data_IF_307390365391
#
_entry.id   IF_307390365391
#
_cell.length_a   1.000
_cell.length_b   1.000
_cell.length_c   1.000
_cell.angle_alpha   90.00
_cell.angle_beta   90.00
_cell.angle_gamma   90.00
#
_symmetry.space_group_name_H-M   'P 1'
#
loop_
_entity.id
_entity.type
_entity.pdbx_description
1 polymer ?
#
# COMPACT_ATOMS: atom_id res chain seq x y z
N UNK A 1 -24.76 -8.49 -61.57
CA UNK A 1 -25.67 -8.24 -60.30
C UNK A 1 -24.54 -9.11 -59.56
N UNK A 2 -23.39 -8.22 -58.84
CA UNK A 2 -22.63 -8.91 -58.16
C UNK A 2 -22.96 -9.78 -56.80
N UNK A 3 -23.04 -10.11 -56.03
CA UNK A 3 -23.68 -10.67 -54.73
C UNK A 3 -22.07 -10.49 -53.65
N UNK A 4 -22.56 -9.44 -53.42
CA UNK A 4 -21.50 -9.39 -51.90
C UNK A 4 -21.70 -10.57 -50.76
N UNK A 5 -20.90 -11.15 -51.03
CA UNK A 5 -21.02 -11.72 -49.58
C UNK A 5 -20.81 -11.04 -47.97
N UNK A 6 -22.00 -11.84 -47.62
CA UNK A 6 -22.44 -11.57 -46.33
C UNK A 6 -21.72 -11.14 -45.08
N UNK A 7 -20.22 -10.37 -44.70
CA UNK A 7 -19.58 -10.51 -43.73
C UNK A 7 -19.71 -11.36 -43.02
N UNK A 8 -18.64 -12.20 -41.96
CA UNK A 8 -18.61 -13.09 -41.01
C UNK A 8 -19.15 -12.38 -39.82
N UNK A 9 -19.97 -13.01 -38.95
CA UNK A 9 -20.50 -12.13 -37.65
C UNK A 9 -19.79 -11.87 -36.82
N UNK A 10 -19.69 -10.51 -35.99
CA UNK A 10 -18.94 -10.47 -35.41
C UNK A 10 -18.88 -11.62 -34.34
N UNK A 11 -18.33 -12.25 -33.64
CA UNK A 11 -17.58 -12.90 -32.72
C UNK A 11 -18.20 -12.00 -31.73
N UNK A 12 -19.05 -12.10 -30.81
CA UNK A 12 -19.36 -11.50 -29.54
C UNK A 12 -18.19 -11.66 -28.75
N UNK A 13 -17.58 -10.40 -27.90
CA UNK A 13 -16.50 -10.75 -27.76
C UNK A 13 -16.68 -10.84 -25.36
N UNK A 14 -15.60 -11.45 -25.32
CA UNK A 14 -15.65 -11.83 -23.26
C UNK A 14 -16.19 -9.92 -22.87
N UNK A 15 -15.56 -9.59 -23.30
CA UNK A 15 -15.74 -7.50 -22.91
C UNK A 15 -17.92 -7.38 -23.36
N UNK A 16 -18.22 -8.08 -24.29
CA UNK A 16 -19.65 -7.11 -24.81
C UNK A 16 -20.51 -8.23 -23.62
N UNK A 17 -20.11 -9.59 -23.40
CA UNK A 17 -20.83 -10.04 -22.00
C UNK A 17 -20.80 -9.21 -21.05
N UNK A 18 -19.27 -8.74 -20.52
CA UNK A 18 -19.26 -8.22 -19.05
C UNK A 18 -19.64 -6.98 -18.94
N UNK A 19 -20.07 -6.45 -20.42
CA UNK A 19 -20.53 -4.80 -20.39
C UNK A 19 -22.18 -5.39 -20.40
N UNK A 20 -22.68 -6.09 -20.88
CA UNK A 20 -24.20 -6.99 -20.86
C UNK A 20 -24.59 -6.95 -19.40
N UNK A 21 -23.51 -7.59 -18.69
CA UNK A 21 -23.75 -8.03 -17.34
C UNK A 21 -23.96 -6.65 -16.35
N UNK A 22 -22.60 -5.89 -16.00
CA UNK A 22 -22.91 -4.64 -15.92
C UNK A 22 -24.07 -4.12 -16.15
N UNK A 23 -24.36 -3.84 -17.20
CA UNK A 23 -25.46 -3.13 -17.13
C UNK A 23 -26.65 -3.36 -16.36
N UNK A 24 -26.95 -4.63 -16.65
CA UNK A 24 -28.30 -5.35 -16.05
C UNK A 24 -27.92 -5.54 -14.44
N UNK A 25 -26.70 -6.03 -14.12
CA UNK A 25 -26.51 -5.46 -12.63
C UNK A 25 -27.30 -4.14 -11.68
N UNK A 26 -26.64 -3.30 -12.71
CA UNK A 26 -27.15 -1.72 -12.57
C UNK A 26 -28.90 -1.37 -12.63
N UNK A 27 -29.23 -1.91 -13.73
CA UNK A 27 -30.66 -2.19 -14.26
C UNK A 27 -31.27 -2.24 -13.05
N UNK A 28 -30.95 -3.84 -12.25
CA UNK A 28 -32.22 -4.54 -11.37
C UNK A 28 -31.34 -5.33 -10.02
N UNK A 29 -30.06 -5.20 -9.83
CA UNK A 29 -29.33 -5.95 -8.97
C UNK A 29 -28.60 -6.74 -9.39
N UNK A 30 -27.53 -7.36 -9.14
CA UNK A 30 -27.15 -8.98 -9.00
C UNK A 30 -27.94 -10.24 -8.62
N UNK A 31 -28.69 -10.12 -7.66
CA UNK A 31 -29.99 -11.67 -7.97
C UNK A 31 -30.91 -11.53 -8.78
N UNK A 32 -31.08 -10.60 -9.01
CA UNK A 32 -32.37 -10.60 -9.75
C UNK A 32 -31.77 -11.08 -11.52
N UNK A 33 -30.59 -10.67 -11.87
CA UNK A 33 -30.36 -11.07 -13.05
C UNK A 33 -30.17 -12.70 -13.23
N UNK A 34 -30.21 -13.28 -14.44
CA UNK A 34 -29.67 -14.81 -14.79
C UNK A 34 -29.22 -14.61 -15.74
N UNK A 35 -28.31 -15.83 -16.27
CA UNK A 35 -27.26 -15.88 -17.01
C UNK A 35 -28.20 -15.89 -18.33
N UNK A 36 -29.30 -16.20 -18.35
CA UNK A 36 -30.42 -16.49 -19.52
C UNK A 36 -30.65 -14.95 -20.00
N UNK A 37 -30.24 -13.94 -19.00
CA UNK A 37 -30.62 -12.42 -19.33
C UNK A 37 -29.57 -11.88 -19.80
N UNK A 38 -28.52 -12.09 -19.23
CA UNK A 38 -27.07 -11.87 -19.72
C UNK A 38 -26.76 -12.05 -21.13
N UNK A 39 -26.83 -13.29 -21.56
CA UNK A 39 -26.75 -14.07 -22.84
C UNK A 39 -27.74 -13.37 -23.92
N UNK A 40 -28.89 -13.18 -23.38
CA UNK A 40 -29.88 -12.52 -24.62
C UNK A 40 -29.60 -10.95 -24.68
N UNK A 41 -29.00 -10.21 -23.50
CA UNK A 41 -28.41 -8.90 -23.91
C UNK A 41 -27.62 -8.91 -24.59
N UNK A 42 -26.38 -9.35 -24.12
CA UNK A 42 -25.62 -9.81 -25.18
C UNK A 42 -25.67 -9.91 -26.44
N UNK A 43 -26.76 -11.14 -26.77
CA UNK A 43 -27.18 -11.62 -28.28
C UNK A 43 -26.25 -12.52 -28.79
N UNK A 44 -25.85 -13.61 -27.36
CA UNK A 44 -25.21 -14.97 -27.64
C UNK A 44 -26.15 -15.92 -27.17
N UNK A 45 -25.58 -17.34 -27.32
CA UNK A 45 -26.61 -18.26 -26.77
C UNK A 45 -25.81 -18.44 -25.41
N UNK A 46 -26.61 -19.13 -24.34
CA UNK A 46 -26.05 -19.61 -23.08
C UNK A 46 -24.76 -20.58 -23.41
N UNK A 47 -25.09 -21.52 -24.58
CA UNK A 47 -23.75 -21.92 -24.69
C UNK A 47 -22.30 -21.59 -24.94
N UNK A 48 -22.91 -20.35 -25.64
CA UNK A 48 -21.55 -19.39 -25.81
C UNK A 48 -21.35 -18.58 -24.39
N UNK A 49 -22.02 -17.83 -23.74
CA UNK A 49 -21.69 -17.51 -22.21
C UNK A 49 -20.60 -18.74 -21.77
N UNK A 50 -21.20 -19.75 -21.24
CA UNK A 50 -20.38 -20.99 -20.78
C UNK A 50 -18.91 -20.86 -21.20
N UNK A 51 -18.56 -20.78 -22.18
CA UNK A 51 -17.20 -21.04 -23.44
C UNK A 51 -16.40 -19.88 -22.62
N UNK A 52 -16.77 -19.15 -22.00
CA UNK A 52 -15.90 -17.93 -21.53
C UNK A 52 -16.17 -17.68 -20.05
N UNK A 53 -17.16 -18.18 -19.29
CA UNK A 53 -17.97 -17.96 -18.12
C UNK A 53 -18.05 -18.81 -17.03
N UNK A 54 -17.32 -19.78 -16.80
CA UNK A 54 -18.40 -21.00 -15.50
C UNK A 54 -19.48 -20.15 -14.81
N UNK A 55 -19.58 -18.84 -14.06
CA UNK A 55 -20.65 -18.39 -13.47
C UNK A 55 -20.58 -16.58 -13.66
N UNK A 56 -21.61 -16.20 -13.20
CA UNK A 56 -22.39 -15.17 -12.92
C UNK A 56 -21.21 -13.75 -12.65
N UNK A 57 -20.06 -14.59 -11.71
CA UNK A 57 -19.13 -13.69 -10.98
C UNK A 57 -18.07 -13.61 -11.73
N UNK A 58 -17.72 -14.92 -12.21
CA UNK A 58 -16.45 -14.93 -13.04
C UNK A 58 -16.80 -13.90 -14.05
N UNK A 59 -17.44 -13.40 -14.53
CA UNK A 59 -17.91 -11.96 -15.07
C UNK A 59 -16.99 -10.64 -14.81
N UNK A 60 -16.90 -10.51 -13.41
CA UNK A 60 -16.64 -9.49 -13.02
C UNK A 60 -15.05 -9.68 -12.76
N UNK A 61 -14.53 -10.91 -12.35
CA UNK A 61 -12.85 -11.06 -11.51
C UNK A 61 -12.10 -11.36 -12.61
N UNK A 62 -12.62 -11.74 -13.89
CA UNK A 62 -12.11 -12.55 -15.32
C UNK A 62 -10.22 -11.56 -15.96
N UNK A 63 -10.74 -10.34 -16.01
CA UNK A 63 -9.33 -9.20 -15.91
C UNK A 63 -8.68 -9.07 -15.00
N UNK A 64 -8.75 -9.88 -13.92
CA UNK A 64 -8.40 -9.77 -12.21
C UNK A 64 -7.50 -11.32 -12.48
N UNK A 65 -8.44 -12.24 -12.60
CA UNK A 65 -7.96 -13.60 -12.87
C UNK A 65 -6.78 -13.75 -13.65
N UNK A 66 -6.91 -13.45 -14.34
CA UNK A 66 -5.88 -13.20 -15.97
C UNK A 66 -4.61 -12.41 -14.95
N UNK A 67 -4.25 -11.21 -14.67
CA UNK A 67 -3.50 -11.18 -14.22
C UNK A 67 -2.80 -11.64 -12.65
N UNK A 68 -3.74 -12.39 -11.78
CA UNK A 68 -3.45 -12.91 -10.93
C UNK A 68 -2.20 -14.62 -11.53
N UNK A 69 -3.44 -15.07 -12.55
CA UNK A 69 -2.49 -16.31 -12.66
C UNK A 69 -0.93 -15.59 -13.59
N UNK A 70 -0.62 -14.71 -14.06
CA UNK A 70 0.53 -13.72 -14.38
C UNK A 70 1.51 -13.52 -13.33
N UNK A 71 0.78 -12.85 -12.32
CA UNK A 71 1.69 -13.00 -10.54
C UNK A 71 2.12 -14.00 -10.32
N UNK A 72 0.85 -15.00 -10.06
CA UNK A 72 1.49 -16.38 -9.51
C UNK A 72 2.35 -17.47 -10.67
N UNK A 73 2.66 -17.36 -11.99
CA UNK A 73 3.56 -17.86 -12.47
C UNK A 73 4.85 -16.79 -12.55
N UNK A 74 4.63 -15.84 -11.90
CA UNK A 74 6.08 -14.92 -11.91
C UNK A 74 6.68 -15.58 -10.64
N UNK A 75 6.08 -15.76 -9.92
CA UNK A 75 6.17 -16.44 -8.15
C UNK A 75 6.93 -17.62 -8.33
N UNK A 76 5.96 -18.32 -9.32
CA UNK A 76 6.91 -19.94 -9.17
C UNK A 76 7.88 -20.39 -9.81
N UNK A 77 8.61 -19.34 -10.65
CA UNK A 77 9.00 -19.46 -11.63
C UNK A 77 10.90 -19.45 -11.35
N UNK A 78 11.19 -18.99 -9.60
CA UNK A 78 12.76 -19.61 -9.44
C UNK A 78 12.83 -19.60 -7.88
N UNK A 79 14.16 -18.78 -7.73
CA UNK A 79 14.27 -17.99 -6.15
C UNK A 79 13.89 -17.07 -6.25
N UNK A 80 12.73 -16.57 -5.87
CA UNK A 80 11.95 -15.81 -5.42
C UNK A 80 12.25 -15.09 -3.85
N UNK A 81 12.72 -14.31 -3.94
CA UNK A 81 13.37 -13.31 -3.22
C UNK A 81 12.08 -12.40 -2.38
N UNK A 82 11.99 -11.55 -1.37
CA UNK A 82 11.30 -10.92 -1.01
C UNK A 82 11.39 -9.89 -2.17
N UNK A 83 12.54 -9.39 -2.66
CA UNK A 83 12.44 -8.22 -3.44
C UNK A 83 11.44 -8.39 -4.82
N UNK A 84 11.62 -9.43 -5.35
CA UNK A 84 10.76 -10.57 -6.76
C UNK A 84 9.49 -10.21 -6.25
N UNK A 85 8.74 -10.51 -4.97
CA UNK A 85 7.15 -10.53 -4.47
C UNK A 85 6.83 -9.16 -4.28
N UNK A 86 8.04 -8.09 -4.49
CA UNK A 86 7.41 -6.39 -4.66
C UNK A 86 7.20 -6.00 -6.18
N UNK A 87 8.44 -6.54 -6.64
CA UNK A 87 8.06 -6.43 -8.78
C UNK A 87 7.24 -7.18 -9.02
N UNK A 88 6.85 -8.44 -8.84
CA UNK A 88 5.77 -8.67 -9.19
C UNK A 88 4.58 -8.57 -8.91
N UNK A 89 4.25 -7.86 -7.95
CA UNK A 89 3.09 -6.65 -7.18
C UNK A 89 2.80 -5.68 -8.44
N UNK A 90 3.68 -5.04 -7.97
CA UNK A 90 4.19 -3.35 -9.04
C UNK A 90 3.90 -4.02 -10.61
N UNK A 91 4.13 -5.41 -11.09
CA UNK A 91 3.87 -5.81 -12.79
C UNK A 91 2.31 -6.17 -12.41
N UNK A 92 1.83 -6.30 -11.38
CA UNK A 92 0.06 -6.81 -11.53
C UNK A 92 -0.21 -5.92 -11.49
N UNK A 93 -0.23 -4.53 -11.19
CA UNK A 93 -1.10 -3.36 -11.01
C UNK A 93 -0.88 -2.38 -12.60
N UNK A 94 0.51 -2.64 -13.24
CA UNK A 94 0.86 -1.83 -14.54
C UNK A 94 -0.32 -2.20 -15.48
N UNK A 95 -0.53 -1.02 -16.17
CA UNK A 95 -1.82 -0.97 -16.63
C UNK A 95 -2.87 -1.26 -16.73
N UNK A 96 -3.39 -1.64 -15.59
CA UNK A 96 -4.54 -1.65 -15.24
C UNK A 96 -5.31 -0.69 -15.57
N UNK A 97 -6.35 -0.98 -16.51
CA UNK A 97 -7.57 -0.04 -16.71
C UNK A 97 -8.83 -0.12 -15.95
N UNK A 98 -9.88 0.28 -15.89
CA UNK A 98 -10.88 0.67 -15.02
C UNK A 98 -12.23 -0.92 -15.95
N UNK A 99 -12.43 -1.49 -15.52
CA UNK A 99 -12.69 -2.99 -15.89
C UNK A 99 -14.63 -2.67 -15.27
N UNK A 100 -15.15 -4.22 -15.63
CA UNK A 100 -16.15 -4.53 -14.63
C UNK A 100 -16.24 -4.97 -13.21
N UNK A 101 -15.03 -5.08 -12.92
CA UNK A 101 -14.62 -5.50 -11.44
C UNK A 101 -14.23 -3.87 -10.47
N UNK A 102 -13.72 -2.66 -10.98
CA UNK A 102 -14.00 -1.74 -10.61
C UNK A 102 -15.20 -1.07 -10.40
N UNK A 103 -15.90 -1.04 -11.54
CA UNK A 103 -17.41 -0.21 -11.62
C UNK A 103 -18.50 -1.06 -10.71
N UNK A 104 -17.94 -2.66 -10.72
CA UNK A 104 -18.72 -3.61 -9.31
C UNK A 104 -18.52 -3.31 -8.00
N UNK A 105 -17.36 -2.92 -7.80
CA UNK A 105 -16.93 -2.49 -6.42
C UNK A 105 -17.19 -0.89 -6.40
N UNK A 106 -17.07 -0.49 -6.95
CA UNK A 106 -17.50 1.25 -6.96
C UNK A 106 -19.59 0.90 -6.43
N UNK A 107 -19.80 0.10 -7.49
CA UNK A 107 -21.54 0.16 -7.13
C UNK A 107 -22.18 -0.81 -6.25
N UNK A 108 -21.69 -1.80 -5.34
CA UNK A 108 -21.48 -2.97 -4.52
C UNK A 108 -22.92 -3.21 -4.03
N UNK A 109 -23.09 -1.78 -3.36
CA UNK A 109 -24.77 -1.86 -2.77
C UNK A 109 -25.63 -1.64 -3.66
N UNK A 110 -25.03 -0.19 -5.17
CA UNK A 110 -26.87 0.07 -5.96
C UNK A 110 -26.96 -1.44 -6.48
N UNK A 111 -25.68 -2.35 -7.09
CA UNK A 111 -26.03 -3.64 -7.58
C UNK A 111 -26.17 -4.93 -6.90
N UNK A 112 -25.97 -5.05 -5.48
CA UNK A 112 -26.41 -5.43 -4.55
C UNK A 112 -25.47 -6.71 -4.60
N UNK A 113 -23.88 -6.69 -4.73
CA UNK A 113 -22.91 -7.05 -4.82
C UNK A 113 -22.29 -7.38 -3.99
N UNK A 114 -22.36 -7.11 -2.49
CA UNK A 114 -21.74 -7.07 -1.32
C UNK A 114 -21.11 -8.12 -1.05
N UNK A 115 -22.33 -9.24 -0.59
CA UNK A 115 -21.75 -10.57 0.11
C UNK A 115 -21.18 -11.72 -0.94
N UNK A 116 -21.52 -11.27 -2.68
CA UNK A 116 -20.71 -12.20 -3.40
C UNK A 116 -19.08 -11.53 -3.84
N UNK A 117 -19.36 -10.43 -3.90
CA UNK A 117 -17.86 -9.52 -4.02
C UNK A 117 -17.04 -10.55 -2.55
N UNK A 118 -17.52 -10.44 -1.53
CA UNK A 118 -16.55 -10.58 0.01
C UNK A 118 -16.41 -12.15 0.34
N UNK A 119 -16.87 -12.79 -0.45
CA UNK A 119 -16.95 -14.65 -0.94
C UNK A 119 -15.81 -14.26 -2.22
N UNK A 120 -16.03 -13.95 -3.36
CA UNK A 120 -14.88 -14.15 -4.20
C UNK A 120 -13.77 -13.89 -3.84
N UNK A 121 -14.04 -12.64 -3.29
CA UNK A 121 -12.61 -12.60 -2.59
C UNK A 121 -11.81 -12.49 -2.39
N UNK A 122 -12.40 -13.05 -1.43
CA UNK A 122 -11.86 -14.50 0.13
C UNK A 122 -10.75 -15.25 -0.77
N UNK A 123 -11.84 -16.16 -1.68
CA UNK A 123 -10.86 -17.06 -2.57
C UNK A 123 -9.33 -16.48 -2.99
N UNK A 124 -9.80 -15.15 -3.82
CA UNK A 124 -8.35 -14.50 -4.27
C UNK A 124 -7.16 -14.30 -3.65
N UNK A 125 -7.68 -13.52 -2.37
CA UNK A 125 -6.58 -13.15 -1.30
C UNK A 125 -6.00 -14.38 -0.84
N UNK A 126 -6.64 -15.63 -0.62
CA UNK A 126 -6.39 -16.80 -0.56
C UNK A 126 -5.26 -17.65 -1.31
N UNK A 127 -5.25 -17.05 -2.99
CA UNK A 127 -4.90 -17.88 -3.59
C UNK A 127 -3.65 -16.82 -3.75
N UNK A 128 -3.65 -15.80 -3.95
CA UNK A 128 -2.51 -14.90 -4.09
C UNK A 128 -1.55 -14.84 -2.51
N UNK A 129 -2.17 -15.08 -1.38
CA UNK A 129 -1.39 -15.15 -0.20
C UNK A 129 -0.51 -16.31 -0.22
N UNK A 130 -1.04 -17.58 -0.62
CA UNK A 130 -0.82 -19.20 -0.41
C UNK A 130 0.47 -18.87 -1.60
N UNK A 131 0.37 -18.58 -2.30
CA UNK A 131 1.85 -18.32 -3.52
C UNK A 131 2.90 -17.43 -3.07
N UNK A 132 2.91 -16.43 -2.63
CA UNK A 132 3.50 -15.64 -1.58
C UNK A 132 4.05 -16.45 -0.37
N UNK A 133 3.56 -16.87 0.27
CA UNK A 133 4.10 -17.77 1.00
C UNK A 133 5.04 -18.91 0.69
N UNK A 134 4.31 -19.28 -0.48
CA UNK A 134 5.48 -20.67 -0.56
C UNK A 134 6.52 -19.73 -1.52
N UNK A 135 6.68 -18.74 -2.22
CA UNK A 135 7.70 -18.30 -2.64
C UNK A 135 8.73 -17.75 -1.66
N UNK A 136 8.43 -17.55 0.05
CA UNK A 136 9.45 -17.02 0.63
C UNK A 136 9.87 -18.31 1.86
N UNK A 137 9.09 -19.35 1.43
CA UNK A 137 9.42 -20.35 2.51
C UNK A 137 11.12 -21.14 2.37
N UNK A 138 11.51 -20.70 1.46
CA UNK A 138 13.13 -20.80 1.36
C UNK A 138 13.66 -19.84 2.55
N UNK A 139 13.36 -18.94 2.27
CA UNK A 139 14.27 -17.97 3.35
C UNK A 139 13.46 -17.25 4.78
N UNK A 140 12.30 -17.84 5.12
CA UNK A 140 11.59 -17.41 6.44
C UNK A 140 10.67 -18.93 7.19
N UNK A 141 10.62 -18.50 8.87
CA UNK A 141 9.36 -19.31 9.53
C UNK A 141 8.01 -19.66 8.51
N UNK A 142 7.90 -21.11 8.23
CA UNK A 142 6.68 -21.20 7.37
C UNK A 142 5.56 -20.47 8.65
N UNK A 143 5.12 -20.07 9.57
CA UNK A 143 4.35 -19.23 10.34
C UNK A 143 4.58 -18.39 10.12
N UNK A 144 5.68 -17.60 9.64
CA UNK A 144 5.80 -15.91 9.37
C UNK A 144 5.54 -16.07 7.49
N UNK A 145 5.79 -16.60 6.39
CA UNK A 145 5.78 -16.99 5.37
C UNK A 145 4.05 -17.08 5.54
N UNK A 146 3.45 -17.74 5.60
CA UNK A 146 1.65 -17.74 5.99
C UNK A 146 1.81 -16.65 6.12
N UNK A 147 1.54 -15.84 6.97
CA UNK A 147 0.92 -14.62 7.66
C UNK A 147 1.82 -13.57 6.98
N UNK A 148 2.57 -13.25 6.46
CA UNK A 148 3.21 -12.36 5.27
C UNK A 148 2.66 -12.16 4.27
N UNK A 149 2.32 -13.79 3.53
CA UNK A 149 1.47 -14.32 2.18
C UNK A 149 -0.18 -13.55 2.28
N UNK A 150 -0.67 -13.64 3.46
CA UNK A 150 -2.07 -13.56 3.85
C UNK A 150 -2.15 -11.78 4.57
N UNK A 151 -1.34 -11.34 4.45
CA UNK A 151 -1.37 -9.80 4.57
C UNK A 151 -1.19 -9.26 3.23
N UNK A 152 0.24 -9.62 2.39
CA UNK A 152 0.52 -9.20 0.73
C UNK A 152 -1.07 -9.78 0.10
N UNK A 153 -1.78 -11.04 0.50
CA UNK A 153 -3.35 -11.19 -0.54
C UNK A 153 -3.76 -10.35 -0.46
N UNK A 154 -4.58 -10.06 1.34
CA UNK A 154 -5.47 -8.78 1.43
C UNK A 154 -5.00 -7.60 0.82
N UNK A 155 -3.29 -7.39 1.13
CA UNK A 155 -3.00 -5.65 0.44
C UNK A 155 -3.09 -5.47 -0.58
N UNK A 156 -3.33 -6.18 -1.56
CA UNK A 156 -3.98 -6.45 -2.97
C UNK A 156 -5.25 -6.17 -3.31
N UNK A 157 -6.35 -6.66 -2.18
CA UNK A 157 -7.05 -6.19 -2.45
C UNK A 157 -7.80 -5.02 -1.99
N UNK A 158 -7.30 -4.66 -0.97
CA UNK A 158 -7.17 -3.51 -0.22
C UNK A 158 -7.06 -2.37 -1.23
N UNK A 159 -6.10 -2.50 -2.54
CA UNK A 159 -5.70 -1.17 -3.18
C UNK A 159 -6.77 -1.42 -3.76
N UNK A 160 -7.15 -2.42 -4.57
CA UNK A 160 -8.00 -2.36 -5.65
C UNK A 160 -9.49 -2.14 -5.54
N UNK A 161 -9.96 -2.52 -4.02
CA UNK A 161 -11.45 -1.58 -3.33
C UNK A 161 -10.84 -0.05 -3.41
N UNK A 162 -9.78 0.36 -2.89
CA UNK A 162 -9.64 2.13 -2.71
C UNK A 162 -9.60 2.51 -3.76
N UNK A 163 -8.92 2.10 -4.65
CA UNK A 163 -8.79 2.76 -6.37
C UNK A 163 -10.06 2.63 -7.04
N UNK A 164 -11.14 1.65 -6.81
CA UNK A 164 -12.10 1.97 -7.40
C UNK A 164 -13.16 2.99 -6.65
N UNK A 165 -13.03 2.66 -5.19
CA UNK A 165 -13.90 3.70 -4.58
C UNK A 165 -13.60 5.31 -4.57
N UNK A 166 -11.90 5.71 -5.28
CA UNK A 166 -11.33 6.82 -5.60
C UNK A 166 -11.66 7.64 -7.20
N UNK A 167 -12.65 6.30 -7.80
CA UNK A 167 -13.12 6.70 -9.31
C UNK A 167 -11.71 6.51 -9.88
N UNK A 168 -11.75 5.13 -10.68
CA UNK A 168 -10.78 4.26 -11.44
C UNK A 168 -9.91 4.99 -12.32
N UNK A 169 -11.20 6.17 -13.48
CA UNK A 169 -10.77 6.96 -14.35
C UNK A 169 -10.09 8.48 -13.91
N UNK A 170 -9.73 8.47 -12.36
CA UNK A 170 -8.46 10.13 -11.73
C UNK A 170 -7.55 9.10 -11.04
N UNK A 171 -8.04 7.96 -10.69
CA UNK A 171 -6.32 7.57 -9.99
C UNK A 171 -5.91 6.20 -10.72
N UNK A 172 -4.95 5.74 -10.15
CA UNK A 172 -4.12 4.43 -11.05
C UNK A 172 -4.04 3.59 -9.95
N UNK A 173 -4.56 2.21 -10.05
CA UNK A 173 -3.89 0.87 -9.13
C UNK A 173 -2.65 1.16 -8.75
N UNK A 174 -1.74 1.20 -9.86
CA UNK A 174 -0.75 1.33 -9.44
C UNK A 174 -0.39 2.07 -8.13
N UNK A 175 -0.98 2.98 -7.65
CA UNK A 175 -0.62 4.26 -7.07
C UNK A 175 -0.94 3.56 -5.38
N UNK A 176 -2.50 3.32 -5.86
CA UNK A 176 -2.87 2.43 -4.52
C UNK A 176 -2.20 1.58 -4.04
N UNK A 177 -1.84 0.35 -4.72
CA UNK A 177 -0.77 -0.67 -4.58
C UNK A 177 0.46 -0.74 -4.11
N UNK A 178 1.37 0.21 -4.86
CA UNK A 178 2.25 0.65 -4.27
C UNK A 178 2.17 1.35 -2.57
N UNK A 179 1.16 2.08 -2.64
CA UNK A 179 0.45 2.61 -0.62
C UNK A 179 0.37 1.22 -0.08
N UNK A 180 -0.45 0.48 -0.89
CA UNK A 180 -0.75 -1.16 0.25
C UNK A 180 1.13 -1.70 0.21
N UNK A 181 1.61 -1.68 -1.19
CA UNK A 181 3.12 -2.37 -0.30
C UNK A 181 3.28 -1.80 0.57
N UNK A 182 3.69 -0.36 0.53
CA UNK A 182 4.75 -0.19 1.54
C UNK A 182 4.43 0.02 2.97
N UNK A 183 2.84 -0.50 3.87
CA UNK A 183 2.28 -0.74 4.14
C UNK A 183 2.83 -2.55 4.99
N UNK A 184 2.62 -3.33 4.25
CA UNK A 184 3.25 -4.78 3.92
C UNK A 184 5.11 -5.28 3.91
N UNK A 185 5.43 -4.20 3.38
CA UNK A 185 7.07 -4.01 2.98
C UNK A 185 7.65 -4.20 4.35
N UNK A 186 7.91 -3.91 5.46
CA UNK A 186 8.31 -4.48 6.76
C UNK A 186 8.05 -6.09 6.76
N UNK A 187 7.32 -6.48 6.22
CA UNK A 187 6.93 -7.84 6.90
C UNK A 187 7.81 -8.72 5.80
N UNK A 188 8.00 -7.71 4.45
CA UNK A 188 8.78 -8.57 3.49
C UNK A 188 10.10 -8.89 3.71
N UNK A 189 10.84 -8.27 4.95
CA UNK A 189 12.40 -8.20 5.09
C UNK A 189 12.90 -9.79 5.23
N UNK A 190 14.19 -10.00 4.62
CA UNK A 190 14.87 -11.03 4.57
C UNK A 190 15.49 -11.27 6.24
N UNK A 191 14.94 -12.81 6.69
CA UNK A 191 15.58 -12.99 7.89
C UNK A 191 17.21 -12.98 8.06
N UNK A 192 18.07 -12.50 7.10
CA UNK A 192 19.42 -11.93 7.46
C UNK A 192 20.08 -11.15 7.44
N UNK A 193 19.19 -9.44 7.08
CA UNK A 193 19.49 -8.41 7.63
C UNK A 193 19.40 -7.49 8.70
N UNK A 194 19.52 -6.33 8.95
CA UNK A 194 19.78 -5.88 9.93
C UNK A 194 18.05 -5.61 10.36
N UNK A 195 17.55 -6.28 11.39
CA UNK A 195 15.96 -6.05 11.76
C UNK A 195 15.94 -5.05 12.30
N UNK A 196 16.37 -4.46 13.28
CA UNK A 196 16.25 -3.26 14.01
C UNK A 196 17.45 -2.24 13.89
N UNK A 197 16.77 -1.11 13.93
CA UNK A 197 17.49 0.15 14.16
C UNK A 197 17.53 0.55 15.28
N UNK A 198 18.63 0.70 16.20
CA UNK A 198 18.48 1.49 17.56
C UNK A 198 19.27 2.45 18.02
N UNK A 199 18.67 3.71 17.55
CA UNK A 199 18.98 5.23 18.53
C UNK A 199 19.40 5.26 19.99
N UNK A 200 20.04 4.79 20.56
CA UNK A 200 20.58 5.56 21.53
C UNK A 200 21.13 6.68 22.13
N UNK A 201 20.12 7.78 22.92
CA UNK A 201 20.64 8.94 23.18
C UNK A 201 20.71 8.74 24.88
N UNK A 202 21.98 9.22 25.11
CA UNK A 202 22.40 9.36 26.73
C UNK A 202 21.72 10.69 27.17
N UNK A 203 21.04 10.54 28.14
CA UNK A 203 20.45 11.76 28.43
C UNK A 203 20.43 11.92 30.21
N UNK A 204 21.16 13.74 30.75
CA UNK A 204 21.40 14.08 31.81
C UNK A 204 20.10 13.98 32.78
N UNK A 205 18.70 14.56 31.76
CA UNK A 205 17.39 14.51 32.33
C UNK A 205 16.64 13.41 32.21
N UNK A 206 16.93 12.13 32.43
CA UNK A 206 15.99 11.11 31.93
C UNK A 206 14.77 11.10 31.97
N UNK A 207 14.06 11.63 33.13
CA UNK A 207 12.69 11.64 32.77
C UNK A 207 12.09 12.52 32.14
N UNK A 208 12.99 14.20 32.27
CA UNK A 208 12.68 15.18 31.06
C UNK A 208 12.42 14.23 29.57
N UNK A 209 13.48 13.71 29.60
CA UNK A 209 13.47 13.16 28.23
C UNK A 209 12.47 12.32 27.80
N UNK A 210 12.04 11.59 28.47
CA UNK A 210 11.40 10.31 28.39
C UNK A 210 9.63 10.81 28.11
N UNK A 211 9.44 11.60 29.00
CA UNK A 211 8.37 12.70 28.73
C UNK A 211 8.27 13.36 27.66
N UNK A 212 9.34 14.20 27.10
CA UNK A 212 9.44 14.49 25.79
C UNK A 212 8.80 14.20 24.83
N UNK A 213 9.69 12.17 24.61
CA UNK A 213 9.85 11.62 23.46
C UNK A 213 8.10 10.85 23.47
N UNK A 214 7.71 10.28 24.90
CA UNK A 214 6.43 9.63 24.78
C UNK A 214 5.23 10.62 24.66
N UNK A 215 5.25 11.15 25.89
CA UNK A 215 3.88 12.59 25.99
C UNK A 215 3.68 13.37 25.19
N UNK A 216 4.46 14.10 25.22
CA UNK A 216 4.85 15.67 24.17
C UNK A 216 4.80 15.20 22.55
N UNK A 217 5.56 14.30 22.19
CA UNK A 217 5.94 13.91 20.87
C UNK A 217 5.13 12.35 20.47
N UNK A 218 4.41 11.92 21.29
CA UNK A 218 3.35 11.07 21.14
C UNK A 218 4.23 9.33 20.91
N UNK A 219 5.54 9.30 21.11
CA UNK A 219 6.05 8.12 20.58
C UNK A 219 5.37 6.55 21.63
N UNK A 220 5.13 5.55 21.36
CA UNK A 220 5.03 4.56 21.71
C UNK A 220 5.87 3.70 22.63
N UNK A 221 5.64 3.37 24.18
CA UNK A 221 7.01 3.04 24.95
C UNK A 221 6.68 1.35 24.83
N UNK A 222 7.89 0.93 24.21
CA UNK A 222 7.94 -0.37 23.84
C UNK A 222 8.18 -1.48 25.30
N UNK A 223 9.58 -0.98 25.50
CA UNK A 223 9.85 -1.32 26.87
C UNK A 223 10.92 -0.61 27.97
N UNK A 224 10.92 -0.77 29.26
CA UNK A 224 11.66 -0.25 30.00
C UNK A 224 12.33 -0.83 31.08
N UNK A 225 13.37 -0.74 31.08
CA UNK A 225 14.32 -1.29 32.11
C UNK A 225 15.44 -0.78 32.90
N UNK A 226 15.33 -1.05 34.38
CA UNK A 226 16.04 -0.92 35.55
C UNK A 226 17.07 -1.56 36.44
N UNK A 227 18.49 -1.27 36.47
CA UNK A 227 19.74 -1.84 36.42
C UNK A 227 19.95 -1.06 37.51
N UNK A 228 21.59 -2.11 38.08
CA UNK A 228 22.07 -1.85 39.44
C UNK A 228 22.58 0.01 39.56
N UNK A 229 22.56 0.32 40.38
CA UNK A 229 23.13 1.87 40.84
C UNK A 229 22.08 2.88 40.07
N UNK A 230 20.82 2.84 39.89
CA UNK A 230 19.80 3.13 39.28
C UNK A 230 20.10 3.67 37.93
N UNK A 231 20.79 2.50 36.76
CA UNK A 231 20.70 2.73 35.59
C UNK A 231 19.59 2.69 34.96
N UNK A 232 18.93 3.56 33.99
CA UNK A 232 17.45 3.47 33.47
C UNK A 232 17.71 3.51 31.86
N UNK A 233 16.75 2.64 30.98
CA UNK A 233 17.15 2.80 29.72
C UNK A 233 15.44 2.28 29.10
N UNK A 234 14.43 3.61 28.54
CA UNK A 234 13.43 3.30 27.88
C UNK A 234 13.64 3.35 26.65
N UNK A 235 12.96 1.89 25.46
CA UNK A 235 12.95 2.22 24.65
C UNK A 235 11.38 2.64 24.00
N UNK A 236 11.17 3.42 23.09
CA UNK A 236 10.30 4.33 22.31
C UNK A 236 10.56 3.63 20.47
N UNK A 237 8.81 3.20 20.76
CA UNK A 237 8.72 3.14 19.03
C UNK A 237 8.67 4.20 18.47
N UNK A 238 9.61 4.39 17.34
CA UNK A 238 10.02 5.55 16.34
C UNK A 238 9.29 4.73 15.01
N UNK A 239 7.84 4.63 15.00
CA UNK A 239 7.55 3.61 13.40
C UNK A 239 8.58 3.29 12.72
N UNK A 240 8.97 3.36 11.34
CA UNK A 240 9.57 2.67 10.51
C UNK A 240 10.96 3.39 10.65
N UNK A 241 12.28 2.72 11.36
CA UNK A 241 13.55 3.37 10.98
C UNK A 241 13.77 3.37 9.99
N UNK A 242 14.46 4.12 9.81
CA UNK A 242 15.16 4.24 8.26
C UNK A 242 16.74 4.81 7.90
N UNK A 243 17.90 4.28 7.74
CA UNK A 243 19.04 4.86 7.45
C UNK A 243 18.99 5.56 6.37
N UNK A 244 19.07 6.86 6.14
CA UNK A 244 19.55 7.91 5.00
C UNK A 244 20.99 8.29 4.65
N UNK A 245 21.46 7.97 3.55
CA UNK A 245 22.90 8.16 3.53
C UNK A 245 23.06 9.31 2.52
N UNK A 246 23.74 10.84 3.09
CA UNK A 246 23.62 11.62 1.78
C UNK A 246 24.77 12.54 1.44
N UNK A 247 25.84 12.73 0.67
CA UNK A 247 26.89 12.99 0.65
C UNK A 247 26.96 14.70 1.03
N UNK A 248 27.86 15.18 1.16
CA UNK A 248 27.88 16.34 1.62
C UNK A 248 27.40 17.73 0.65
N UNK A 249 27.95 17.14 -0.64
CA UNK A 249 26.64 18.09 -1.41
C UNK A 249 24.89 18.33 -1.70
N UNK A 250 24.38 16.64 -1.25
CA UNK A 250 22.92 16.55 -0.99
C UNK A 250 23.15 17.14 0.33
N UNK A 251 23.55 16.64 1.50
CA UNK A 251 23.23 17.86 2.42
C UNK A 251 23.05 19.34 2.70
N UNK A 252 24.19 19.88 1.82
CA UNK A 252 24.11 21.24 1.58
C UNK A 252 23.05 21.46 0.85
N UNK A 253 22.30 21.21 -0.09
CA UNK A 253 21.32 21.41 -0.98
C UNK A 253 20.09 21.17 -0.25
N UNK A 254 20.13 20.03 1.06
CA UNK A 254 19.01 19.74 2.07
C UNK A 254 18.83 21.56 3.11
N UNK A 255 20.26 21.59 3.24
CA UNK A 255 20.35 22.76 4.16
C UNK A 255 19.72 24.40 3.75
N UNK A 256 20.35 24.28 2.31
CA UNK A 256 19.60 25.82 1.66
C UNK A 256 18.24 25.61 1.57
N UNK A 257 17.48 24.69 1.74
CA UNK A 257 16.42 24.36 1.06
C UNK A 257 15.27 24.29 2.26
N UNK A 258 15.59 23.52 3.01
CA UNK A 258 15.06 23.57 4.54
C UNK A 258 15.25 24.78 5.85
N UNK A 259 16.41 24.85 5.61
CA UNK A 259 16.85 25.86 6.72
C UNK A 259 17.19 27.06 6.66
N UNK A 260 17.46 28.00 5.27
CA UNK A 260 18.14 28.51 4.49
C UNK A 260 19.18 28.66 4.69
N UNK A 261 19.84 27.63 4.74
CA UNK A 261 21.65 27.84 4.89
C UNK A 261 22.30 26.97 6.12
N UNK A 262 21.34 26.86 7.28
CA UNK A 262 21.89 26.48 8.78
C UNK A 262 22.13 25.10 8.12
N UNK A 263 23.12 24.81 8.86
CA UNK A 263 24.43 23.64 9.06
C UNK A 263 23.63 22.25 10.07
N UNK A 264 23.16 21.45 9.00
CA UNK A 264 22.73 19.52 9.70
C UNK A 264 23.85 19.04 10.32
N UNK A 265 24.03 18.70 11.26
CA UNK A 265 24.98 18.01 12.32
C UNK A 265 25.14 16.70 11.39
N UNK A 266 25.90 15.51 11.60
CA UNK A 266 26.55 14.44 11.14
C UNK A 266 25.73 13.34 11.44
N UNK A 267 24.43 13.72 11.92
CA UNK A 267 23.65 12.38 12.35
C UNK A 267 22.01 13.51 13.00
N UNK A 268 21.31 13.07 12.24
CA UNK A 268 19.99 14.11 12.48
C UNK A 268 18.80 12.77 12.53
N UNK A 269 17.49 12.84 13.24
CA UNK A 269 16.94 12.03 13.67
C UNK A 269 15.33 12.91 13.04
N UNK A 270 14.98 11.89 11.43
CA UNK A 270 14.17 12.41 11.04
C UNK A 270 12.59 11.52 11.25
N UNK A 271 11.22 12.21 11.90
CA UNK A 271 10.61 11.78 12.03
C UNK A 271 9.35 12.35 11.80
N UNK A 272 8.32 11.14 10.87
CA UNK A 272 7.43 11.47 10.01
C UNK A 272 6.01 11.62 11.02
N UNK A 273 5.07 12.59 10.96
CA UNK A 273 4.14 12.89 11.35
C UNK A 273 2.92 13.61 10.49
N UNK A 274 1.65 13.24 10.85
CA UNK A 274 0.50 13.54 10.42
C UNK A 274 0.37 15.63 10.12
N UNK A 275 0.97 16.15 10.89
CA UNK A 275 0.65 17.57 10.90
C UNK A 275 2.22 18.26 11.85
N UNK A 276 2.78 18.24 10.67
CA UNK A 276 4.34 19.06 11.03
C UNK A 276 4.00 20.67 11.60
N UNK A 277 3.15 21.30 11.57
CA UNK A 277 3.03 22.55 12.47
C UNK A 277 2.49 22.73 13.41
N UNK A 278 1.20 21.68 13.68
CA UNK A 278 0.74 20.97 15.39
C UNK A 278 1.82 20.54 15.88
N UNK A 279 2.95 19.75 15.58
CA UNK A 279 3.57 19.10 16.38
C UNK A 279 4.68 19.87 16.42
N UNK A 280 5.39 20.80 15.46
CA UNK A 280 6.57 21.72 15.62
C UNK A 280 6.32 22.99 17.07
N UNK A 281 4.79 23.11 17.02
CA UNK A 281 4.31 24.27 17.70
C UNK A 281 4.37 23.57 19.47
N UNK A 282 3.79 22.25 19.52
CA UNK A 282 3.65 21.49 20.66
C UNK A 282 5.07 21.26 21.20
N UNK A 283 5.96 20.80 20.14
CA UNK A 283 7.53 20.26 21.02
C UNK A 283 8.20 21.84 21.08
N UNK A 284 7.88 23.20 20.39
CA UNK A 284 8.25 24.54 21.18
C UNK A 284 7.89 24.74 22.17
N UNK A 285 6.67 24.55 22.44
CA UNK A 285 5.86 24.71 23.92
C UNK A 285 6.96 23.71 24.88
N UNK A 286 7.01 22.73 24.59
CA UNK A 286 7.84 21.48 25.31
C UNK A 286 9.04 22.16 25.40
N UNK A 287 10.04 23.43 25.18
CA UNK A 287 11.09 23.93 25.00
C UNK A 287 11.83 23.15 24.59
N UNK A 288 11.89 22.59 22.85
CA UNK A 288 12.05 22.19 21.96
C UNK A 288 13.06 23.60 21.55
N UNK A 289 14.28 24.15 21.48
CA UNK A 289 14.70 25.50 20.78
C UNK A 289 14.10 24.95 18.79
N UNK A 290 13.26 25.94 17.92
CA UNK A 290 13.47 25.61 16.55
C UNK A 290 14.57 26.24 16.01
N UNK A 291 15.10 25.37 14.90
CA UNK A 291 16.17 25.63 14.30
C UNK A 291 15.50 26.25 12.60
N UNK A 292 14.69 25.33 12.43
CA UNK A 292 14.06 26.01 10.98
C UNK A 292 12.44 25.64 11.21
N UNK A 293 11.58 26.98 10.44
CA UNK A 293 10.30 26.62 10.34
C UNK A 293 9.98 25.23 9.61
N UNK A 294 8.66 24.86 9.74
CA UNK A 294 7.85 24.16 8.73
C UNK A 294 7.70 24.09 6.94
N UNK A 295 9.18 24.12 6.40
CA UNK A 295 8.79 24.58 4.79
C UNK A 295 8.79 23.70 3.99
N UNK A 296 7.99 23.66 2.90
CA UNK A 296 7.54 22.68 1.82
C UNK A 296 8.98 22.45 1.34
N UNK A 297 8.97 21.08 0.65
CA UNK A 297 10.68 20.63 0.10
C UNK A 297 10.30 20.73 -1.05
N UNK A 298 11.32 20.34 -1.97
CA UNK A 298 11.36 19.78 -3.62
C UNK A 298 10.67 18.47 -3.87
N UNK A 299 11.02 17.18 -2.55
CA UNK A 299 10.99 15.89 -2.40
C UNK A 299 9.20 16.18 -1.87
N UNK A 300 8.10 16.94 -2.08
CA UNK A 300 6.79 16.64 -1.61
C UNK A 300 6.91 16.88 -0.57
N UNK A 301 7.67 16.82 0.62
CA UNK A 301 7.44 17.07 2.10
C UNK A 301 7.22 18.20 2.59
N UNK A 302 6.89 18.30 4.03
CA UNK A 302 6.70 19.83 4.63
C UNK A 302 7.48 19.53 5.91
N UNK A 303 8.56 20.39 6.25
CA UNK A 303 9.87 19.90 7.09
C UNK A 303 10.24 20.70 8.00
N UNK A 304 10.24 20.74 9.01
CA UNK A 304 10.52 21.73 10.81
C UNK A 304 12.40 20.26 11.22
N UNK A 305 12.73 21.85 11.48
CA UNK A 305 13.64 21.46 12.79
C UNK A 305 14.19 21.74 13.90
N UNK A 306 14.27 21.18 14.52
CA UNK A 306 14.63 21.51 16.33
C UNK A 306 14.99 20.87 16.60
N UNK A 307 15.61 21.23 18.15
CA UNK A 307 16.84 20.69 18.79
C UNK A 307 15.94 19.74 20.33
N UNK A 308 15.94 18.61 20.06
CA UNK A 308 15.47 17.80 21.09
C UNK A 308 16.55 17.81 22.17
N UNK A 309 15.98 17.28 23.69
CA UNK A 309 16.73 17.11 24.56
C UNK A 309 18.67 16.32 24.40
N UNK A 310 19.05 16.41 25.16
CA UNK A 310 20.84 16.06 25.06
C UNK A 310 21.14 16.43 23.93
N UNK A 311 20.44 17.56 23.43
CA UNK A 311 21.16 18.02 22.03
C UNK A 311 21.03 17.45 20.78
N UNK A 312 20.03 16.41 20.45
CA UNK A 312 19.97 15.74 19.29
C UNK A 312 19.28 17.01 18.62
N UNK A 313 19.73 16.53 17.40
CA UNK A 313 18.96 17.18 15.86
C UNK A 313 18.13 16.85 15.85
N UNK A 314 16.28 17.40 15.54
CA UNK A 314 15.30 16.82 15.29
C UNK A 314 14.48 17.16 13.69
N UNK A 315 14.40 16.64 12.88
CA UNK A 315 13.22 16.96 11.86
C UNK A 315 12.19 16.22 11.76
N UNK A 316 11.05 16.85 11.77
CA UNK A 316 9.85 16.14 11.71
C UNK A 316 9.13 17.09 10.33
N UNK A 317 8.76 15.61 9.61
CA UNK A 317 8.31 15.76 8.20
C UNK A 317 6.94 15.70 8.11
N UNK A 318 5.97 16.07 7.11
CA UNK A 318 5.11 15.19 6.46
C UNK A 318 4.92 15.59 4.82
N UNK A 319 4.41 13.93 4.44
CA UNK A 319 4.61 13.54 2.89
C UNK A 319 3.25 14.38 2.34
N UNK A 320 3.64 15.42 1.26
CA UNK A 320 2.21 15.94 0.77
C UNK A 320 1.69 15.01 -0.67
N UNK A 321 0.31 15.09 -0.47
CA UNK A 321 -0.10 14.52 -1.30
C UNK A 321 0.13 14.86 -2.91
N UNK A 322 0.12 13.56 -3.81
CA UNK A 322 0.50 13.49 -5.00
C UNK A 322 -1.16 14.51 -6.45
N UNK A 323 -0.62 15.63 -6.12
CA UNK A 323 -1.23 16.49 -7.35
C UNK A 323 -1.22 15.78 -8.64
#
# INVERSE_FOLDING_TARGET
>A
MTEQRAGRPKLSSPETIAEAACELFLERGYDATSIADIALRAGVSRSSFFNYFSSKSDILWSSFDARVATLLTHLDAGETGPRDVRTALRAFAAGFAPDTLALAMANAVAMGLEDELDRESAVRTTRIGRSVAAALRTGADPLVADVVGSAVGGAVLAAVRAWAAAGPGRTSLSQTLDQAIEVVAPLLVPQGGVRQLRLVVRSADFDGAVSFYRDTLGMTEAHAFEGPDGARVAILEAGRATLELADAAQVRFIDEVETDGGESDGIRVALEVADVEATAEALVHAGAPLEAPPTPTPWRSRNARLRGPDGVQLTVFQELDRE
#
